data_IF_438486901987
#
_entry.id   IF_438486901987
#
_cell.length_a   1.000
_cell.length_b   1.000
_cell.length_c   1.000
_cell.angle_alpha   90.00
_cell.angle_beta   90.00
_cell.angle_gamma   90.00
#
_symmetry.space_group_name_H-M   'P 1'
#
loop_
_entity.id
_entity.type
_entity.pdbx_description
1 polymer ?
#
# COMPACT_ATOMS: atom_id res chain seq x y z
N UNK A 1 -15.03 -10.99 3.33
CA UNK A 1 -16.23 -11.01 2.67
C UNK A 1 -15.96 -10.92 1.30
N UNK A 2 -15.03 -10.60 0.84
CA UNK A 2 -14.99 -10.15 -0.97
C UNK A 2 -14.57 -11.67 -1.37
N UNK A 3 -14.38 -12.72 -0.80
CA UNK A 3 -13.95 -13.48 -1.18
C UNK A 3 -15.31 -14.59 -0.84
N UNK A 4 -16.30 -14.45 -0.66
CA UNK A 4 -17.18 -15.46 -0.51
C UNK A 4 -18.02 -14.92 -2.24
N UNK A 5 -19.05 -15.97 -2.09
CA UNK A 5 -19.80 -16.36 -3.38
C UNK A 5 -21.26 -14.94 -3.63
N UNK A 6 -21.21 -15.23 -5.13
CA UNK A 6 -21.90 -14.33 -5.37
C UNK A 6 -23.47 -14.24 -4.61
N UNK A 7 -23.73 -15.49 -4.54
CA UNK A 7 -25.19 -15.90 -3.92
C UNK A 7 -24.88 -15.84 -2.65
N UNK A 8 -24.06 -15.57 -1.96
CA UNK A 8 -24.12 -15.03 -0.28
C UNK A 8 -25.23 -14.44 0.09
N UNK A 9 -25.29 -14.46 1.08
CA UNK A 9 -26.92 -13.43 1.51
C UNK A 9 -26.31 -12.08 1.58
N UNK A 10 -27.09 -10.88 1.14
CA UNK A 10 -26.79 -9.87 1.43
C UNK A 10 -26.54 -8.98 2.37
N UNK A 11 -26.90 -9.43 3.26
CA UNK A 11 -26.74 -9.03 4.58
C UNK A 11 -26.01 -9.87 5.25
N UNK A 12 -25.20 -9.51 6.28
CA UNK A 12 -24.06 -10.73 7.40
C UNK A 12 -24.14 -10.08 8.87
N UNK A 13 -24.05 -11.24 9.55
CA UNK A 13 -24.44 -10.68 11.49
C UNK A 13 -22.80 -10.65 11.59
N UNK A 14 -22.35 -9.96 13.01
CA UNK A 14 -21.14 -10.09 13.46
C UNK A 14 -21.32 -11.14 13.93
N UNK A 15 -22.69 -11.60 14.44
CA UNK A 15 -21.94 -13.37 14.80
C UNK A 15 -21.40 -14.70 13.86
N UNK A 16 -22.02 -13.76 12.69
CA UNK A 16 -21.42 -15.18 11.35
C UNK A 16 -20.46 -14.88 10.94
N UNK A 17 -19.83 -13.44 11.56
CA UNK A 17 -18.22 -12.79 11.37
C UNK A 17 -17.54 -13.27 12.11
N UNK A 18 -18.22 -13.73 13.21
CA UNK A 18 -17.02 -14.08 14.48
C UNK A 18 -16.99 -15.63 14.57
N UNK A 19 -18.19 -16.40 13.92
CA UNK A 19 -17.82 -18.07 13.65
C UNK A 19 -16.99 -18.01 13.23
N UNK A 20 -16.80 -17.10 11.33
CA UNK A 20 -15.91 -17.52 10.51
C UNK A 20 -14.66 -16.77 10.60
N UNK A 21 -14.17 -15.77 11.34
CA UNK A 21 -12.75 -15.46 11.92
C UNK A 21 -12.37 -16.09 12.88
N UNK A 22 -12.85 -17.08 13.68
CA UNK A 22 -12.79 -17.51 14.80
C UNK A 22 -12.46 -16.76 16.40
N UNK A 23 -13.34 -15.65 16.30
CA UNK A 23 -12.82 -14.22 17.25
C UNK A 23 -14.57 -14.67 18.13
N UNK A 24 -13.96 -13.41 19.41
CA UNK A 24 -15.42 -13.23 19.81
C UNK A 24 -16.51 -12.29 19.26
N UNK A 25 -18.07 -12.63 19.66
CA UNK A 25 -18.83 -11.59 18.78
C UNK A 25 -18.72 -10.83 19.14
N UNK A 26 -18.59 -10.53 20.69
CA UNK A 26 -18.68 -9.15 21.45
C UNK A 26 -17.74 -7.96 20.90
N UNK A 27 -16.44 -8.39 20.71
CA UNK A 27 -15.32 -7.75 20.11
C UNK A 27 -15.57 -7.38 18.14
N UNK A 28 -15.68 -8.30 17.71
CA UNK A 28 -16.09 -8.42 16.12
C UNK A 28 -17.08 -7.33 16.16
N UNK A 29 -18.53 -7.11 17.06
CA UNK A 29 -19.42 -6.29 17.46
C UNK A 29 -18.99 -4.71 17.50
N UNK A 30 -18.24 -5.09 18.39
CA UNK A 30 -17.27 -3.18 18.65
C UNK A 30 -16.45 -3.44 17.58
N UNK A 31 -15.88 -4.05 17.04
CA UNK A 31 -14.47 -3.21 16.39
C UNK A 31 -15.33 -2.94 14.43
N UNK A 32 -16.54 -3.73 14.53
CA UNK A 32 -17.68 -3.14 13.41
C UNK A 32 -18.19 -1.86 13.48
N UNK A 33 -18.91 -1.60 14.45
CA UNK A 33 -19.19 -0.14 15.48
C UNK A 33 -18.16 1.05 14.66
N UNK A 34 -16.69 0.38 15.23
CA UNK A 34 -15.78 1.64 14.99
C UNK A 34 -15.79 2.07 13.19
N UNK A 35 -15.82 0.83 12.29
CA UNK A 35 -15.97 1.06 10.85
C UNK A 35 -16.70 1.72 9.85
N UNK A 36 -18.52 1.39 10.56
CA UNK A 36 -19.09 0.93 9.82
C UNK A 36 -20.32 1.65 11.08
N UNK A 37 -21.08 2.41 10.58
CA UNK A 37 -22.85 2.77 11.34
C UNK A 37 -23.89 2.17 10.55
N UNK A 38 -23.51 1.46 8.97
CA UNK A 38 -24.84 0.62 8.67
C UNK A 38 -25.03 -0.71 9.33
N UNK A 39 -24.77 -1.16 11.12
CA UNK A 39 -25.73 -2.07 11.72
C UNK A 39 -26.80 -1.86 11.75
N UNK A 40 -27.65 -3.27 11.92
CA UNK A 40 -29.20 -2.93 11.92
C UNK A 40 -29.21 -4.29 12.96
N UNK A 41 -30.24 -3.86 13.76
CA UNK A 41 -30.40 -4.74 15.06
C UNK A 41 -31.26 -6.24 13.88
N UNK A 42 -31.02 -7.40 14.28
CA UNK A 42 -31.70 -8.24 13.36
C UNK A 42 -31.31 -8.85 12.15
N UNK A 43 -30.98 -7.70 11.51
CA UNK A 43 -30.47 -7.78 10.08
C UNK A 43 -28.85 -7.97 9.52
N UNK A 44 -28.15 -6.93 10.80
CA UNK A 44 -26.91 -6.96 10.44
C UNK A 44 -26.21 -5.61 9.53
N UNK A 45 -25.41 -6.32 8.77
CA UNK A 45 -24.75 -5.23 8.06
C UNK A 45 -24.99 -5.52 6.29
N UNK A 46 -25.30 -4.64 5.83
CA UNK A 46 -25.46 -5.35 4.40
C UNK A 46 -23.86 -5.32 3.69
N UNK A 47 -23.72 -6.46 3.28
CA UNK A 47 -22.22 -6.79 2.41
C UNK A 47 -21.50 -6.08 1.88
N UNK A 48 -22.41 -5.45 0.29
CA UNK A 48 -21.20 -4.37 0.01
C UNK A 48 -21.08 -2.86 0.47
N UNK A 49 -21.80 -2.22 1.55
CA UNK A 49 -21.77 -1.21 2.18
C UNK A 49 -20.80 -1.26 3.26
N UNK A 50 -20.52 -2.63 3.87
CA UNK A 50 -19.58 -3.00 5.28
C UNK A 50 -18.06 -3.03 4.28
N UNK A 51 -18.29 -3.65 3.34
CA UNK A 51 -17.24 -3.87 2.24
C UNK A 51 -16.42 -2.37 2.40
N UNK A 52 -17.38 -1.87 1.72
CA UNK A 52 -16.94 -0.12 1.30
C UNK A 52 -16.45 1.12 2.79
N UNK A 53 -17.08 0.74 3.46
CA UNK A 53 -17.03 1.21 4.79
C UNK A 53 -15.20 0.53 5.21
N UNK A 54 -14.92 -0.45 5.54
CA UNK A 54 -13.81 -1.24 5.82
C UNK A 54 -12.70 -1.10 4.75
N UNK A 55 -12.97 -0.20 3.58
CA UNK A 55 -12.28 -0.37 2.56
C UNK A 55 -11.82 1.36 2.75
N UNK A 56 -12.60 1.99 3.08
CA UNK A 56 -12.68 3.28 3.64
C UNK A 56 -11.61 3.81 4.80
N UNK A 57 -11.87 2.83 5.88
CA UNK A 57 -11.30 2.30 7.14
C UNK A 57 -9.73 2.06 6.85
N UNK A 58 -9.68 1.46 6.23
CA UNK A 58 -8.49 1.16 6.32
C UNK A 58 -7.39 1.68 5.01
N UNK A 59 -8.41 2.97 4.06
CA UNK A 59 -7.27 4.02 3.42
C UNK A 59 -7.11 3.36 1.86
N UNK A 60 -7.97 1.88 1.59
CA UNK A 60 -7.74 1.68 0.38
C UNK A 60 -8.49 2.29 -1.02
N UNK A 61 -9.52 3.23 -0.37
CA UNK A 61 -10.31 4.12 -1.36
C UNK A 61 -8.82 5.19 -1.46
N UNK A 62 -7.84 5.82 -0.89
CA UNK A 62 -6.94 6.68 -1.18
C UNK A 62 -5.98 5.95 -2.00
N UNK A 63 -5.67 6.32 -3.19
CA UNK A 63 -5.15 5.83 -4.49
C UNK A 63 -3.58 6.32 -3.74
N UNK A 64 -2.26 5.97 -3.14
CA UNK A 64 -1.16 6.04 -2.54
C UNK A 64 -0.34 6.10 -3.94
N UNK A 65 0.06 7.52 -4.14
CA UNK A 65 1.23 7.43 -5.57
C UNK A 65 2.68 7.10 -4.86
N UNK A 66 3.72 5.55 -5.06
CA UNK A 66 4.41 5.50 -4.57
C UNK A 66 5.95 5.70 -6.03
N UNK A 67 7.34 5.86 -4.95
CA UNK A 67 8.57 5.60 -5.86
C UNK A 67 9.06 4.46 -5.63
N UNK A 68 9.76 3.84 -6.31
CA UNK A 68 10.39 2.79 -5.98
C UNK A 68 12.27 3.00 -6.28
N UNK A 69 12.65 2.73 -5.70
CA UNK A 69 14.48 3.39 -6.24
C UNK A 69 15.12 1.40 -6.07
N UNK A 70 15.89 1.50 -7.21
CA UNK A 70 16.12 0.32 -7.49
C UNK A 70 16.07 -0.83 -8.66
N UNK A 71 15.55 -0.54 -9.90
CA UNK A 71 14.84 -0.98 -10.85
C UNK A 71 15.83 -2.54 -11.92
N UNK A 72 16.23 -3.19 -10.45
CA UNK A 72 16.88 -4.64 -10.28
C UNK A 72 15.62 -6.07 -10.99
N UNK A 73 16.22 -6.88 -10.78
CA UNK A 73 15.02 -8.03 -10.83
C UNK A 73 13.96 -7.89 -10.19
N UNK A 74 14.17 -7.47 -9.00
CA UNK A 74 12.87 -7.81 -7.64
C UNK A 74 12.02 -6.22 -7.98
N UNK A 75 12.69 -5.00 -7.88
CA UNK A 75 12.51 -3.91 -8.27
C UNK A 75 11.31 -3.48 -9.90
N UNK A 76 11.97 -4.37 -10.74
CA UNK A 76 10.98 -4.34 -11.84
C UNK A 76 9.52 -5.51 -12.04
N UNK A 77 9.52 -6.54 -11.17
CA UNK A 77 8.72 -7.36 -10.48
C UNK A 77 7.61 -6.43 -10.17
N UNK A 78 8.56 -5.69 -8.72
CA UNK A 78 7.42 -4.91 -8.03
C UNK A 78 6.56 -3.76 -9.13
N UNK A 79 7.36 -3.38 -9.86
CA UNK A 79 6.71 -1.87 -11.02
C UNK A 79 5.89 -2.54 -11.43
N UNK A 80 5.98 -3.42 -12.32
CA UNK A 80 4.80 -4.20 -13.32
C UNK A 80 4.12 -5.06 -12.32
N UNK A 81 3.53 -5.33 -11.18
CA UNK A 81 2.77 -5.88 -10.54
C UNK A 81 1.56 -4.99 -10.79
N UNK A 82 0.46 -5.00 -10.92
CA UNK A 82 -0.97 -4.75 -11.23
C UNK A 82 -1.73 -4.69 -10.03
N UNK A 83 -1.55 -5.73 -8.86
CA UNK A 83 -1.99 -6.28 -7.79
C UNK A 83 -2.42 -5.10 -6.58
N UNK A 84 -0.95 -4.27 -6.75
CA UNK A 84 -1.01 -3.06 -5.72
C UNK A 84 -2.15 -2.16 -5.92
N UNK A 85 -2.90 -1.83 -6.97
CA UNK A 85 -3.99 -1.10 -7.30
C UNK A 85 -5.34 -1.24 -6.79
N UNK A 86 -4.92 -2.84 -6.08
CA UNK A 86 -6.17 -3.11 -5.79
C UNK A 86 -6.44 -2.82 -3.89
N UNK A 87 -5.34 -2.40 -3.62
CA UNK A 87 -4.69 -2.20 -2.17
C UNK A 87 -4.51 -0.70 -2.58
N UNK A 88 -4.66 0.30 -2.89
CA UNK A 88 -4.77 1.34 -3.19
C UNK A 88 -3.31 2.17 -2.77
N UNK A 89 -2.12 1.30 -3.67
CA UNK A 89 -0.70 1.69 -3.94
C UNK A 89 -1.03 1.45 -5.80
N UNK A 90 -0.01 2.79 -5.89
CA UNK A 90 0.19 3.05 -7.43
C UNK A 90 1.30 3.65 -7.46
N UNK A 91 2.62 2.41 -7.55
CA UNK A 91 4.13 2.66 -8.20
C UNK A 91 3.91 3.36 -9.52
N UNK A 92 4.62 4.67 -9.32
CA UNK A 92 4.32 5.79 -10.76
C UNK A 92 5.70 5.23 -11.53
N UNK A 93 6.83 5.55 -10.58
CA UNK A 93 7.97 5.10 -11.24
C UNK A 93 8.88 4.39 -11.19
N UNK A 94 10.06 4.25 -11.12
CA UNK A 94 11.10 3.63 -10.66
C UNK A 94 12.58 4.72 -10.73
N UNK A 95 13.25 4.48 -10.31
CA UNK A 95 14.24 4.89 -10.64
C UNK A 95 15.66 4.50 -10.06
N UNK A 96 16.80 4.74 -10.83
CA UNK A 96 18.08 3.63 -10.62
C UNK A 96 19.49 4.30 -11.11
N UNK A 97 20.02 4.20 -10.64
CA UNK A 97 21.94 4.76 -10.77
C UNK A 97 22.48 4.34 -12.10
N UNK A 98 21.95 3.15 -12.18
CA UNK A 98 22.35 2.69 -13.38
C UNK A 98 21.91 2.71 -15.26
N UNK A 99 22.85 3.86 -15.29
CA UNK A 99 22.52 4.59 -16.67
C UNK A 99 21.79 3.55 -17.97
N UNK A 100 22.01 2.30 -18.11
CA UNK A 100 21.98 1.35 -18.79
C UNK A 100 20.18 0.98 -18.95
N UNK A 101 19.66 0.96 -17.20
CA UNK A 101 18.11 0.86 -17.13
C UNK A 101 17.40 2.19 -16.89
N UNK A 102 18.14 3.21 -17.28
CA UNK A 102 17.41 4.62 -17.66
C UNK A 102 17.08 4.84 -18.84
N UNK A 103 15.63 5.38 -18.94
CA UNK A 103 14.88 5.83 -19.76
C UNK A 103 14.09 4.14 -20.26
N UNK A 104 14.02 2.68 -19.95
CA UNK A 104 13.68 1.72 -20.37
C UNK A 104 11.94 2.17 -19.32
N UNK A 105 11.22 1.10 -19.75
CA UNK A 105 10.02 1.08 -19.01
C UNK A 105 9.48 -0.60 -18.67
N UNK A 106 8.56 -0.79 -17.83
CA UNK A 106 8.49 -1.71 -17.46
C UNK A 106 6.86 -1.77 -17.00
N UNK A 107 5.78 -2.33 -17.70
CA UNK A 107 4.61 -2.10 -17.80
C UNK A 107 4.02 -0.45 -17.97
N UNK A 108 4.51 -0.11 -19.01
CA UNK A 108 4.62 1.78 -19.09
C UNK A 108 4.81 2.57 -18.07
N UNK A 109 5.30 2.19 -17.07
CA UNK A 109 6.01 3.02 -15.95
C UNK A 109 7.69 3.25 -16.41
N UNK A 110 8.16 4.78 -16.29
CA UNK A 110 9.43 4.84 -16.99
C UNK A 110 10.34 4.20 -15.63
N UNK A 111 11.29 3.95 -15.88
CA UNK A 111 12.86 3.84 -14.84
C UNK A 111 13.23 5.64 -15.43
N UNK A 112 13.73 6.18 -14.33
CA UNK A 112 14.26 7.40 -14.52
C UNK A 112 15.32 7.50 -13.53
N UNK A 113 16.39 8.54 -13.90
CA UNK A 113 17.14 8.93 -13.13
C UNK A 113 17.24 9.29 -11.72
N UNK A 114 18.25 8.92 -10.89
CA UNK A 114 17.74 9.26 -9.13
C UNK A 114 17.74 11.07 -9.34
N UNK A 115 18.66 11.73 -10.19
CA UNK A 115 18.38 13.07 -10.30
C UNK A 115 16.92 13.67 -10.96
N UNK A 116 16.00 12.86 -11.17
CA UNK A 116 14.39 13.42 -10.90
C UNK A 116 13.74 13.03 -10.28
N UNK A 117 14.26 12.07 -8.86
CA UNK A 117 13.83 11.86 -8.02
C UNK A 117 12.85 12.87 -7.26
N UNK A 118 13.16 14.21 -6.96
CA UNK A 118 12.61 15.24 -6.20
C UNK A 118 11.82 16.09 -6.83
N UNK A 119 11.77 16.12 -8.38
CA UNK A 119 11.02 16.83 -9.38
C UNK A 119 9.40 15.94 -9.24
N UNK A 120 10.02 14.58 -9.63
CA UNK A 120 8.70 13.89 -9.41
C UNK A 120 8.09 13.70 -8.34
N UNK A 121 8.42 13.45 -6.84
CA UNK A 121 8.53 13.45 -5.52
C UNK A 121 7.34 14.96 -5.18
N UNK A 122 8.04 15.94 -5.71
CA UNK A 122 7.31 17.44 -5.55
C UNK A 122 6.00 17.53 -6.17
N UNK A 123 6.00 17.44 -7.44
CA UNK A 123 4.61 17.31 -8.33
C UNK A 123 3.99 16.88 -8.11
N UNK A 124 3.87 15.60 -7.60
CA UNK A 124 3.13 14.84 -7.40
C UNK A 124 2.81 14.22 -5.90
N UNK A 125 3.26 14.95 -4.93
CA UNK A 125 3.30 15.24 -3.48
C UNK A 125 3.46 12.98 -2.95
N UNK A 126 4.04 12.68 -3.78
CA UNK A 126 4.17 11.60 -2.91
C UNK A 126 5.01 11.17 -2.28
N UNK A 127 4.76 10.66 -0.88
CA UNK A 127 5.00 10.22 0.24
C UNK A 127 5.33 8.78 0.77
N UNK A 128 5.34 7.73 0.09
CA UNK A 128 6.20 6.54 -0.07
C UNK A 128 6.70 6.07 -0.85
N UNK A 129 7.88 5.53 -0.72
CA UNK A 129 9.08 4.99 -1.04
C UNK A 129 9.60 3.56 -0.94
N UNK A 130 9.76 2.99 -2.34
CA UNK A 130 10.49 1.54 -2.12
C UNK A 130 11.60 1.19 -2.20
N UNK A 131 12.23 0.37 -1.39
CA UNK A 131 13.43 0.43 -1.82
C UNK A 131 14.04 -1.08 -2.05
N UNK A 132 14.32 -1.47 -3.04
CA UNK A 132 14.64 -2.68 -3.69
C UNK A 132 16.48 -2.22 -4.07
N UNK A 133 17.34 -1.89 -3.68
CA UNK A 133 18.64 -2.08 -3.44
C UNK A 133 19.36 -2.50 -2.95
N UNK A 134 20.61 -3.55 -3.03
CA UNK A 134 21.65 -4.38 -2.10
C UNK A 134 21.67 -3.34 -1.24
N UNK A 135 21.66 -4.03 -0.07
CA UNK A 135 21.89 -4.06 1.38
C UNK A 135 23.52 -3.05 1.60
N UNK A 136 23.93 -2.91 0.86
CA UNK A 136 25.31 -1.83 1.37
C UNK A 136 24.92 -0.67 0.94
N UNK A 137 23.39 -0.04 -0.31
CA UNK A 137 23.03 1.09 -0.37
C UNK A 137 21.86 1.46 -0.05
N UNK A 138 20.91 0.74 0.79
CA UNK A 138 19.68 0.86 1.60
C UNK A 138 19.84 2.00 2.32
N UNK A 139 20.56 2.61 2.90
CA UNK A 139 20.77 3.75 3.89
C UNK A 139 20.51 4.83 2.91
N UNK A 140 21.70 5.21 2.65
CA UNK A 140 21.89 6.03 1.77
C UNK A 140 20.37 6.71 0.52
N UNK A 141 20.28 5.59 -0.28
CA UNK A 141 18.86 5.60 -0.56
C UNK A 141 17.55 6.06 0.10
N UNK A 142 17.62 5.23 1.79
CA UNK A 142 16.58 5.88 2.70
C UNK A 142 16.91 7.05 2.84
N UNK A 143 17.94 7.77 3.37
CA UNK A 143 18.08 9.35 3.73
C UNK A 143 17.76 9.76 2.05
N UNK A 144 18.05 9.70 1.00
CA UNK A 144 17.67 10.59 -0.10
C UNK A 144 15.99 10.72 -0.15
N UNK A 145 15.34 9.47 -0.01
CA UNK A 145 13.98 9.65 0.25
C UNK A 145 13.33 10.01 1.19
N UNK A 146 13.89 10.58 2.58
CA UNK A 146 13.84 11.22 3.49
C UNK A 146 13.53 12.90 3.27
N UNK A 147 14.91 13.21 2.80
CA UNK A 147 15.32 14.27 2.00
C UNK A 147 14.12 14.62 0.92
N UNK A 148 13.44 14.00 -0.02
CA UNK A 148 12.77 14.02 -0.79
C UNK A 148 10.94 14.46 -0.30
N UNK A 149 11.25 14.65 0.49
CA UNK A 149 9.58 14.48 1.72
C UNK A 149 8.66 13.30 1.91
N UNK A 150 9.70 11.93 1.85
CA UNK A 150 8.76 10.62 1.71
C UNK A 150 8.31 10.69 3.45
N UNK A 151 7.55 10.29 3.81
CA UNK A 151 6.91 9.87 5.25
C UNK A 151 7.20 7.91 5.39
N UNK A 152 6.45 7.18 4.77
CA UNK A 152 6.45 6.37 4.49
C UNK A 152 7.44 5.53 4.06
N UNK A 153 8.37 3.67 4.29
CA UNK A 153 9.37 3.56 3.33
C UNK A 153 8.90 2.17 3.62
N UNK A 154 8.99 1.72 2.12
CA UNK A 154 8.65 0.09 2.20
C UNK A 154 10.42 -0.57 1.96
N UNK A 155 11.06 -1.11 2.89
CA UNK A 155 12.00 -1.69 2.65
C UNK A 155 12.68 -3.45 2.22
N UNK A 156 12.95 -3.59 1.00
CA UNK A 156 12.59 -4.60 0.97
C UNK A 156 14.54 -5.51 0.80
N UNK A 157 15.50 -4.70 0.94
CA UNK A 157 16.88 -4.71 1.54
C UNK A 157 16.92 -5.37 2.74
N UNK A 158 17.89 -6.50 3.04
CA UNK A 158 17.63 -7.17 4.43
C UNK A 158 18.97 -6.16 5.17
N UNK A 159 18.44 -5.10 5.41
CA UNK A 159 19.16 -4.09 6.51
C UNK A 159 18.22 -3.07 7.38
N UNK A 160 18.45 -3.19 8.60
CA UNK A 160 17.33 -2.34 9.49
C UNK A 160 18.15 -0.96 8.65
N UNK A 161 16.95 -0.13 8.63
CA UNK A 161 17.36 1.33 8.29
C UNK A 161 17.35 2.04 9.55
N UNK A 162 18.13 3.15 9.68
CA UNK A 162 17.98 4.32 10.58
C UNK A 162 16.90 5.21 10.33
N UNK A 163 16.30 5.88 10.81
CA UNK A 163 15.42 6.79 10.37
C UNK A 163 15.09 7.80 11.40
N UNK A 164 14.62 8.85 11.14
CA UNK A 164 13.95 9.91 12.52
C UNK A 164 13.35 9.81 12.82
N UNK A 165 12.27 10.50 13.72
CA UNK A 165 10.56 10.20 14.22
C UNK A 165 10.30 10.81 13.15
N UNK A 166 8.80 10.48 13.18
CA UNK A 166 7.87 10.52 12.14
C UNK A 166 7.81 9.97 10.74
N UNK A 167 8.93 8.86 10.68
CA UNK A 167 8.98 8.12 9.24
C UNK A 167 8.97 6.66 9.97
N UNK A 168 7.60 6.25 8.75
CA UNK A 168 7.47 4.86 9.15
C UNK A 168 8.59 3.60 8.34
N UNK A 169 8.70 2.80 8.76
CA UNK A 169 9.77 1.68 7.48
C UNK A 169 8.70 0.15 7.84
#
# INVERSE_FOLDING_TARGET
LKALPDDAPENISATTLAAALHMGEVQVRKDLALVSDGGRPKVGYQRVSLIADIEQFLGYDNTNDAVLIGAGKLGRALLGYSGFSEYGLNIVAAFDANPQLVGQTESAKPILPLSELERVCCKQKIYIGIITVPAAHAQEVCDLLIANGIKAIWNFAPKHLNVPQGILV
#
